data_IF_340855445955
#
_entry.id   IF_340855445955
#
_cell.length_a   1.000
_cell.length_b   1.000
_cell.length_c   1.000
_cell.angle_alpha   90.00
_cell.angle_beta   90.00
_cell.angle_gamma   90.00
#
_symmetry.space_group_name_H-M   'P 1'
#
loop_
_entity.id
_entity.type
_entity.pdbx_description
1 polymer ?
2 non-polymer ?
3 water ?
#
# COMPACT_ATOMS: atom_id res chain seq x y z
N UNK A 1 4.08 4.67 -19.99
CA UNK A 1 3.17 5.34 -20.95
C UNK A 1 2.81 6.74 -20.47
N UNK A 2 2.48 6.85 -19.17
CA UNK A 2 2.41 8.12 -18.45
C UNK A 2 3.44 8.16 -17.31
N UNK A 3 4.53 8.94 -17.53
CA UNK A 3 5.52 9.24 -16.49
C UNK A 3 4.94 9.94 -15.26
N UNK A 4 4.12 11.00 -15.47
CA UNK A 4 3.40 11.72 -14.43
C UNK A 4 2.57 10.78 -13.56
N UNK A 5 1.83 9.88 -14.21
CA UNK A 5 1.07 8.87 -13.49
C UNK A 5 1.98 8.03 -12.62
N UNK A 6 3.08 7.53 -13.21
CA UNK A 6 4.04 6.70 -12.50
C UNK A 6 4.54 7.39 -11.24
N UNK A 7 4.79 8.70 -11.34
CA UNK A 7 5.42 9.43 -10.26
C UNK A 7 4.42 9.75 -9.16
N UNK A 8 3.21 10.15 -9.58
CA UNK A 8 2.05 10.29 -8.71
C UNK A 8 1.90 9.00 -7.90
N UNK A 9 1.87 7.84 -8.56
CA UNK A 9 1.80 6.56 -7.88
C UNK A 9 2.93 6.45 -6.84
N UNK A 10 4.16 6.81 -7.28
CA UNK A 10 5.35 6.70 -6.46
C UNK A 10 5.18 7.57 -5.21
N UNK A 11 4.82 8.84 -5.41
CA UNK A 11 4.75 9.80 -4.30
C UNK A 11 3.69 9.35 -3.28
N UNK A 12 2.55 8.88 -3.81
CA UNK A 12 1.49 8.43 -2.92
C UNK A 12 2.01 7.22 -2.16
N UNK A 13 2.64 6.25 -2.87
CA UNK A 13 3.10 5.06 -2.15
C UNK A 13 4.05 5.42 -1.01
N UNK A 14 4.88 6.46 -1.19
CA UNK A 14 5.82 6.88 -0.14
C UNK A 14 5.08 7.37 1.11
N UNK A 15 4.05 8.21 0.90
CA UNK A 15 3.17 8.65 1.98
C UNK A 15 2.47 7.45 2.62
N UNK A 16 1.96 6.49 1.84
CA UNK A 16 1.38 5.34 2.53
C UNK A 16 2.40 4.73 3.50
N UNK A 17 3.64 4.59 3.02
CA UNK A 17 4.71 3.95 3.76
C UNK A 17 5.05 4.75 5.01
N UNK A 18 5.14 6.08 4.89
CA UNK A 18 5.48 6.88 6.06
C UNK A 18 4.40 6.77 7.16
N UNK A 19 3.13 6.88 6.79
CA UNK A 19 2.03 6.80 7.80
C UNK A 19 2.02 5.45 8.48
N UNK A 20 2.19 4.40 7.70
CA UNK A 20 2.09 3.05 8.23
C UNK A 20 3.19 2.86 9.26
N UNK A 21 4.36 3.45 8.96
CA UNK A 21 5.51 3.35 9.85
C UNK A 21 5.19 3.98 11.21
N UNK A 22 4.86 5.29 11.18
CA UNK A 22 4.31 6.07 12.28
C UNK A 22 3.34 5.19 13.07
N UNK A 23 2.40 4.56 12.36
CA UNK A 23 1.32 3.87 13.04
C UNK A 23 1.87 2.61 13.70
N UNK A 24 2.92 2.07 13.06
CA UNK A 24 3.51 0.83 13.52
C UNK A 24 4.14 1.06 14.89
N UNK A 25 4.61 2.29 15.13
CA UNK A 25 5.21 2.65 16.41
C UNK A 25 4.15 2.69 17.51
N UNK A 26 2.99 3.29 17.20
CA UNK A 26 1.99 3.60 18.21
C UNK A 26 1.05 2.42 18.45
N UNK A 27 0.58 2.33 19.68
CA UNK A 27 -0.22 1.19 20.12
C UNK A 27 -1.70 1.43 19.79
N UNK A 28 -2.09 2.70 19.67
CA UNK A 28 -3.33 3.02 19.00
C UNK A 28 -3.20 4.40 18.37
N UNK A 29 -3.81 4.56 17.19
CA UNK A 29 -3.60 5.69 16.30
C UNK A 29 -4.92 6.43 16.16
N UNK A 30 -4.86 7.76 15.94
CA UNK A 30 -6.08 8.52 15.84
C UNK A 30 -6.83 8.03 14.61
N UNK A 31 -8.18 8.20 14.56
CA UNK A 31 -8.95 7.79 13.40
C UNK A 31 -8.47 8.65 12.23
N UNK A 32 -7.89 9.81 12.54
CA UNK A 32 -7.45 10.69 11.48
C UNK A 32 -6.19 10.14 10.81
N UNK A 33 -5.26 9.52 11.58
CA UNK A 33 -4.03 9.00 11.00
C UNK A 33 -4.42 7.79 10.16
N UNK A 34 -5.19 6.89 10.79
CA UNK A 34 -5.71 5.70 10.12
C UNK A 34 -6.34 6.03 8.77
N UNK A 35 -7.08 7.14 8.72
CA UNK A 35 -7.94 7.40 7.58
C UNK A 35 -7.12 8.00 6.44
N UNK A 36 -6.11 8.81 6.79
CA UNK A 36 -5.13 9.32 5.82
C UNK A 36 -4.38 8.15 5.16
N UNK A 37 -3.91 7.20 5.97
CA UNK A 37 -3.28 6.01 5.45
C UNK A 37 -4.22 5.41 4.40
N UNK A 38 -5.49 5.20 4.80
CA UNK A 38 -6.45 4.46 4.00
C UNK A 38 -6.76 5.26 2.73
N UNK A 39 -6.89 6.56 2.87
CA UNK A 39 -7.31 7.32 1.71
C UNK A 39 -6.14 7.44 0.73
N UNK A 40 -4.92 7.51 1.27
CA UNK A 40 -3.71 7.52 0.46
C UNK A 40 -3.59 6.21 -0.32
N UNK A 41 -3.77 5.09 0.40
CA UNK A 41 -3.75 3.75 -0.18
C UNK A 41 -4.76 3.61 -1.32
N UNK A 42 -5.93 4.26 -1.19
CA UNK A 42 -6.94 4.16 -2.24
C UNK A 42 -6.44 4.92 -3.46
N UNK A 43 -5.61 5.94 -3.26
CA UNK A 43 -5.20 6.69 -4.44
C UNK A 43 -4.04 5.97 -5.14
N UNK A 44 -3.21 5.27 -4.36
CA UNK A 44 -2.16 4.42 -4.92
C UNK A 44 -2.79 3.35 -5.83
N UNK A 45 -3.79 2.64 -5.29
CA UNK A 45 -4.50 1.60 -6.03
C UNK A 45 -5.10 2.20 -7.31
N UNK A 46 -5.67 3.39 -7.20
CA UNK A 46 -6.38 3.93 -8.35
C UNK A 46 -5.42 4.33 -9.48
N UNK A 47 -4.31 5.01 -9.13
CA UNK A 47 -3.29 5.43 -10.08
C UNK A 47 -2.60 4.21 -10.68
N UNK A 48 -2.43 3.16 -9.88
CA UNK A 48 -1.78 2.01 -10.46
C UNK A 48 -2.65 1.42 -11.57
N UNK A 49 -3.96 1.30 -11.28
CA UNK A 49 -4.91 0.69 -12.20
C UNK A 49 -4.96 1.50 -13.48
N UNK A 50 -4.95 2.84 -13.33
CA UNK A 50 -4.91 3.75 -14.47
C UNK A 50 -3.69 3.48 -15.33
N UNK A 51 -2.63 2.91 -14.74
CA UNK A 51 -1.41 2.72 -15.50
C UNK A 51 -1.55 1.56 -16.47
N UNK A 52 -2.32 0.54 -16.08
CA UNK A 52 -2.63 -0.56 -16.98
C UNK A 52 -3.56 -0.18 -18.14
N UNK A 53 -4.12 1.02 -18.13
CA UNK A 53 -5.07 1.43 -19.20
C UNK A 53 -4.36 2.35 -20.19
N UNK A 60 8.22 -5.88 -17.27
CA UNK A 60 7.76 -7.28 -17.51
C UNK A 60 6.29 -7.44 -17.13
N UNK A 61 5.45 -8.04 -18.00
CA UNK A 61 4.05 -8.33 -17.67
C UNK A 61 3.89 -9.26 -16.48
N UNK A 62 4.85 -10.16 -16.28
CA UNK A 62 4.73 -11.15 -15.20
C UNK A 62 5.00 -10.48 -13.85
N UNK A 63 5.78 -9.38 -13.86
CA UNK A 63 6.16 -8.64 -12.67
C UNK A 63 4.99 -7.74 -12.30
N UNK A 64 4.39 -7.05 -13.30
CA UNK A 64 3.15 -6.31 -13.11
C UNK A 64 2.06 -7.21 -12.52
N UNK A 65 1.97 -8.45 -13.00
CA UNK A 65 0.90 -9.32 -12.54
C UNK A 65 1.11 -9.66 -11.06
N UNK A 66 2.37 -9.86 -10.66
CA UNK A 66 2.67 -10.24 -9.29
C UNK A 66 2.41 -9.05 -8.36
N UNK A 67 2.83 -7.83 -8.76
CA UNK A 67 2.58 -6.58 -8.05
C UNK A 67 1.07 -6.44 -7.79
N UNK A 68 0.29 -6.39 -8.87
CA UNK A 68 -1.16 -6.24 -8.86
C UNK A 68 -1.79 -7.29 -7.93
N UNK A 69 -1.43 -8.55 -8.10
CA UNK A 69 -2.03 -9.56 -7.22
C UNK A 69 -1.72 -9.27 -5.75
N UNK A 70 -0.46 -8.89 -5.45
CA UNK A 70 0.03 -8.61 -4.10
C UNK A 70 -0.71 -7.43 -3.46
N UNK A 71 -0.85 -6.33 -4.23
CA UNK A 71 -1.52 -5.10 -3.84
C UNK A 71 -2.95 -5.43 -3.41
N UNK A 72 -3.60 -6.25 -4.24
CA UNK A 72 -4.96 -6.69 -3.99
C UNK A 72 -5.05 -7.39 -2.64
N UNK A 73 -4.12 -8.27 -2.35
CA UNK A 73 -4.22 -8.97 -1.09
C UNK A 73 -3.91 -8.01 0.05
N UNK A 74 -3.08 -6.99 -0.17
CA UNK A 74 -2.77 -6.12 0.96
C UNK A 74 -4.00 -5.25 1.26
N UNK A 75 -4.59 -4.73 0.18
CA UNK A 75 -5.81 -3.95 0.27
C UNK A 75 -6.92 -4.71 0.99
N UNK A 76 -7.15 -5.97 0.63
CA UNK A 76 -8.21 -6.74 1.26
C UNK A 76 -7.92 -6.99 2.73
N UNK A 77 -6.64 -7.23 3.09
CA UNK A 77 -6.15 -7.40 4.46
C UNK A 77 -6.49 -6.17 5.29
N UNK A 78 -6.16 -5.00 4.72
CA UNK A 78 -6.38 -3.70 5.31
C UNK A 78 -7.86 -3.44 5.59
N UNK A 79 -8.74 -3.81 4.66
CA UNK A 79 -10.18 -3.66 4.83
C UNK A 79 -10.67 -4.47 6.03
N UNK A 80 -10.13 -5.69 6.24
CA UNK A 80 -10.43 -6.38 7.49
C UNK A 80 -10.03 -5.52 8.69
N UNK A 81 -8.92 -4.81 8.59
CA UNK A 81 -8.43 -4.09 9.76
C UNK A 81 -9.32 -2.89 10.07
N UNK A 82 -10.06 -2.41 9.06
CA UNK A 82 -10.92 -1.25 9.26
C UNK A 82 -12.07 -1.57 10.22
N UNK A 83 -12.47 -2.83 10.34
CA UNK A 83 -13.55 -3.19 11.26
C UNK A 83 -13.12 -3.20 12.72
N UNK A 84 -11.83 -2.98 12.99
CA UNK A 84 -11.25 -3.17 14.32
C UNK A 84 -10.85 -1.81 14.91
N UNK A 85 -11.26 -1.58 16.17
CA UNK A 85 -10.76 -0.44 16.93
C UNK A 85 -9.31 -0.71 17.24
N UNK A 86 -9.02 -1.98 17.56
CA UNK A 86 -7.65 -2.30 17.86
C UNK A 86 -7.18 -3.47 17.00
N UNK A 87 -6.05 -3.27 16.31
CA UNK A 87 -5.46 -4.32 15.47
C UNK A 87 -4.21 -4.85 16.15
N UNK A 88 -4.22 -6.15 16.49
CA UNK A 88 -3.10 -6.80 17.16
C UNK A 88 -1.83 -6.68 16.31
N UNK A 89 -0.62 -6.68 16.92
CA UNK A 89 0.61 -6.70 16.13
C UNK A 89 0.73 -7.99 15.32
N UNK A 90 -0.07 -9.00 15.67
CA UNK A 90 -0.21 -10.21 14.88
C UNK A 90 -0.76 -9.89 13.48
N UNK A 91 -1.92 -9.21 13.44
CA UNK A 91 -2.54 -8.66 12.24
C UNK A 91 -1.58 -7.70 11.54
N UNK A 92 -0.96 -6.80 12.31
CA UNK A 92 -0.11 -5.75 11.78
C UNK A 92 1.14 -6.33 11.12
N UNK A 93 1.53 -7.54 11.54
CA UNK A 93 2.70 -8.22 11.01
C UNK A 93 2.38 -8.77 9.62
N UNK A 94 1.31 -9.58 9.51
CA UNK A 94 0.85 -10.06 8.20
C UNK A 94 0.72 -8.89 7.22
N UNK A 95 0.17 -7.76 7.69
CA UNK A 95 0.04 -6.56 6.87
C UNK A 95 1.41 -6.06 6.40
N UNK A 96 2.34 -5.86 7.32
CA UNK A 96 3.65 -5.27 6.95
C UNK A 96 4.39 -6.21 6.01
N UNK A 97 4.47 -7.47 6.39
CA UNK A 97 5.12 -8.48 5.56
C UNK A 97 4.70 -8.33 4.09
N UNK A 98 3.40 -8.54 3.82
CA UNK A 98 2.78 -8.45 2.50
C UNK A 98 3.04 -7.08 1.86
N UNK A 99 2.88 -6.02 2.65
CA UNK A 99 3.09 -4.67 2.13
C UNK A 99 4.53 -4.52 1.63
N UNK A 100 5.49 -5.14 2.32
CA UNK A 100 6.89 -5.04 1.92
C UNK A 100 7.10 -5.64 0.53
N UNK A 101 6.44 -6.79 0.30
CA UNK A 101 6.47 -7.42 -1.00
C UNK A 101 5.89 -6.50 -2.09
N UNK A 102 4.82 -5.76 -1.79
CA UNK A 102 4.29 -4.87 -2.82
C UNK A 102 5.33 -3.81 -3.17
N UNK A 103 5.91 -3.15 -2.16
CA UNK A 103 6.93 -2.13 -2.38
C UNK A 103 8.10 -2.67 -3.18
N UNK A 104 8.55 -3.88 -2.80
CA UNK A 104 9.69 -4.49 -3.48
C UNK A 104 9.43 -4.68 -4.98
N UNK A 105 8.32 -5.35 -5.32
CA UNK A 105 8.05 -5.70 -6.71
C UNK A 105 7.87 -4.42 -7.52
N UNK A 106 7.37 -3.35 -6.91
CA UNK A 106 7.08 -2.15 -7.70
C UNK A 106 8.38 -1.44 -8.02
N UNK A 107 9.29 -1.49 -7.04
CA UNK A 107 10.65 -0.99 -7.17
C UNK A 107 11.47 -1.85 -8.13
N UNK A 108 11.35 -3.19 -8.04
CA UNK A 108 12.01 -4.08 -8.98
C UNK A 108 11.63 -3.71 -10.41
N UNK A 109 10.53 -2.96 -10.58
CA UNK A 109 10.05 -2.66 -11.91
C UNK A 109 10.86 -1.50 -12.48
N UNK A 110 11.43 -0.69 -11.58
CA UNK A 110 12.11 0.56 -11.89
C UNK A 110 13.34 0.25 -12.74
N UNK A 111 14.11 -0.76 -12.32
CA UNK A 111 15.25 -1.30 -13.04
C UNK A 111 14.99 -1.30 -14.55
N UNK A 112 13.95 -2.04 -14.98
CA UNK A 112 13.45 -2.00 -16.34
C UNK A 112 14.54 -2.48 -17.31
X LIG B 1 -3.97 -0.26 8.36
X LIG B 1 -3.77 -0.54 3.59
X LIG B 1 1.02 -0.10 3.79
X LIG B 1 0.83 -0.40 8.55
X LIG B 1 -4.39 -0.27 7.04
X LIG B 1 -5.72 -0.16 6.54
X LIG B 1 -5.64 -0.24 5.20
X LIG B 1 -4.29 -0.42 4.84
X LIG B 1 -6.81 -0.16 4.27
X LIG B 1 -6.92 0.09 7.38
X LIG B 1 -6.99 1.50 7.92
X LIG B 1 -7.50 1.46 9.33
X LIG B 1 -7.45 0.47 10.03
X LIG B 1 -8.02 2.58 9.74
X LIG B 1 -2.46 -0.49 3.15
X LIG B 1 -1.99 -0.56 1.81
X LIG B 1 -0.62 -0.44 1.85
X LIG B 1 -0.25 -0.27 3.24
X LIG B 1 -2.79 -0.79 0.52
X LIG B 1 0.32 -0.47 0.69
X LIG B 1 0.92 -1.84 0.48
X LIG B 1 1.46 -0.14 5.09
X LIG B 1 2.80 -0.08 5.58
X LIG B 1 2.77 -0.19 6.93
X LIG B 1 1.38 -0.32 7.30
X LIG B 1 4.06 0.05 4.77
X LIG B 1 3.95 -0.18 7.87
X LIG B 1 4.49 -1.57 8.12
X LIG B 1 -0.49 -0.40 8.98
X LIG B 1 -0.95 -0.44 10.31
X LIG B 1 -2.33 -0.40 10.29
X LIG B 1 -2.70 -0.34 8.90
X LIG B 1 -0.07 -0.51 11.53
X LIG B 1 -3.30 -0.46 11.45
X LIG B 1 -3.48 0.88 12.17
X LIG B 1 -4.16 0.78 13.52
X LIG B 1 -4.86 -0.36 13.69
X LIG B 1 -4.10 1.66 14.36
X LIG B 1 -3.52 -0.39 5.98
X LIG B 1 -1.39 -0.34 4.03
X LIG B 1 0.59 -0.27 6.16
X LIG B 1 -1.56 -0.34 8.11
X LIG B 1 -1.47 -0.27 6.06
X LIG C 1 5.26 0.90 -9.42
X LIG C 1 3.79 0.70 -4.85
X LIG C 1 -0.52 -0.96 -6.33
X LIG C 1 0.98 -0.84 -10.87
X LIG C 1 5.29 1.02 -8.02
X LIG C 1 6.39 1.46 -7.16
X LIG C 1 5.93 1.43 -5.88
X LIG C 1 4.60 0.93 -5.92
X LIG C 1 6.71 1.81 -4.63
X LIG C 1 7.69 2.00 -7.64
X LIG C 1 7.57 3.39 -8.25
X LIG C 1 8.87 4.13 -8.39
X LIG C 1 9.71 4.15 -7.50
X LIG C 1 9.00 4.78 -9.55
X LIG C 1 2.48 0.24 -4.81
X LIG C 1 1.67 0.09 -3.65
X LIG C 1 0.46 -0.38 -4.03
X LIG C 1 0.49 -0.50 -5.48
X LIG C 1 2.06 0.39 -2.21
X LIG C 1 -0.68 -0.71 -3.09
X LIG C 1 -2.01 -0.16 -3.54
X LIG C 1 -0.56 -1.11 -7.71
X LIG C 1 -1.63 -1.57 -8.53
X LIG C 1 -1.23 -1.51 -9.81
X LIG C 1 0.13 -1.04 -9.80
X LIG C 1 -3.02 -1.95 -8.08
X LIG C 1 -2.02 -1.90 -11.04
X LIG C 1 -2.22 -3.41 -11.13
X LIG C 1 2.29 -0.37 -10.94
X LIG C 1 3.08 -0.23 -12.10
X LIG C 1 4.32 0.24 -11.74
X LIG C 1 4.26 0.42 -10.29
X LIG C 1 2.64 -0.58 -13.50
X LIG C 1 5.49 0.59 -12.63
X LIG C 1 5.23 1.80 -13.52
X LIG C 1 6.13 1.95 -14.70
X LIG C 1 5.70 2.85 -15.56
X LIG C 1 7.15 1.32 -14.84
X LIG C 1 4.21 0.69 -7.23
X LIG C 1 1.75 -0.11 -5.94
X LIG C 1 0.53 -0.80 -8.50
X LIG C 1 3.00 0.02 -9.83
X LIG C 1 2.37 -0.03 -7.92
#
# INVERSE_FOLDING_TARGET
GSPELREKHRALAEQVYADGQEMLKNTSNSPELREKHRALAEQVYATGQEMLKNGSVSPSPELREKHRALAEQVYATGQEMLKNTSNSPELREKHRALAEQVYATGQEMLKN
MH0 CHA CHB CHC CHD C1A C2A C3A C4A CMA CAA CBA CGA O1A O2A C1B C2B C3B C4B CMB CAB CBB C1C C2C C3C C4C CMC CAC CBC C1D C2D C3D C4D CMD CAD CBD CGD O1D O2D NA NB NC ND FE
MH0 CHA CHB CHC CHD C1A C2A C3A C4A CMA CAA CBA CGA O1A O2A C1B C2B C3B C4B CMB CAB CBB C1C C2C C3C C4C CMC CAC CBC C1D C2D C3D C4D CMD CAD CBD CGD O1D O2D NA NB NC ND FE
#
